data_IF_270559361391
#
_entry.id   IF_270559361391
#
_cell.length_a   1.000
_cell.length_b   1.000
_cell.length_c   1.000
_cell.angle_alpha   90.00
_cell.angle_beta   90.00
_cell.angle_gamma   90.00
#
_symmetry.space_group_name_H-M   'P 1'
#
loop_
_entity.id
_entity.type
_entity.pdbx_description
1 polymer ?
#
# COMPACT_ATOMS: atom_id res chain seq x y z
N UNK A 1 -25.61 -40.39 9.50
CA UNK A 1 -24.98 -41.94 10.56
C UNK A 1 -24.57 -40.68 11.70
N UNK A 2 -25.12 -41.27 13.08
CA UNK A 2 -24.26 -40.36 14.08
C UNK A 2 -24.91 -39.09 14.50
N UNK A 3 -26.19 -38.64 15.28
CA UNK A 3 -26.10 -38.12 16.58
C UNK A 3 -25.55 -38.22 17.27
N UNK A 4 -24.96 -37.95 18.48
CA UNK A 4 -26.08 -37.72 19.94
C UNK A 4 -25.64 -35.73 20.44
N UNK A 5 -27.07 -35.62 20.59
CA UNK A 5 -27.33 -35.68 21.62
C UNK A 5 -26.42 -34.95 23.19
N UNK A 6 -26.88 -33.99 24.18
CA UNK A 6 -28.71 -33.36 24.73
C UNK A 6 -27.97 -32.56 25.65
N UNK A 7 -28.88 -31.68 25.97
CA UNK A 7 -30.01 -31.82 27.04
C UNK A 7 -29.77 -31.15 28.47
N UNK A 8 -30.56 -30.11 28.74
CA UNK A 8 -32.12 -29.93 29.26
C UNK A 8 -31.71 -30.40 30.72
N UNK A 9 -32.05 -29.27 31.61
CA UNK A 9 -33.40 -28.44 31.86
C UNK A 9 -33.30 -28.30 33.27
N UNK A 10 -33.35 -26.63 33.68
CA UNK A 10 -34.53 -26.51 34.26
C UNK A 10 -34.65 -27.28 36.08
N UNK A 11 -34.99 -26.28 37.33
CA UNK A 11 -35.60 -26.56 38.04
C UNK A 11 -35.53 -27.13 39.37
N UNK A 12 -35.39 -27.25 41.00
CA UNK A 12 -36.02 -26.16 41.65
C UNK A 12 -36.13 -26.47 42.96
N UNK A 13 -36.57 -25.91 43.74
CA UNK A 13 -36.41 -25.56 45.50
C UNK A 13 -35.83 -26.50 46.30
N UNK A 14 -35.46 -25.88 47.54
CA UNK A 14 -35.36 -26.47 48.72
C UNK A 14 -35.27 -25.25 50.08
N UNK A 15 -35.55 -24.59 50.61
CA UNK A 15 -35.42 -23.84 52.05
C UNK A 15 -34.84 -24.17 52.94
N UNK A 16 -33.78 -23.85 53.91
CA UNK A 16 -33.87 -24.13 55.33
C UNK A 16 -33.09 -22.98 55.77
N UNK A 17 -33.99 -22.33 57.13
CA UNK A 17 -33.34 -21.15 57.68
C UNK A 17 -31.94 -21.79 58.40
N UNK A 18 -31.29 -21.05 58.67
CA UNK A 18 -30.98 -20.86 60.44
C UNK A 18 -30.11 -19.21 60.45
N UNK A 19 -30.21 -18.80 61.72
CA UNK A 19 -29.23 -17.67 61.65
C UNK A 19 -28.42 -17.76 62.41
N UNK A 20 -27.47 -16.45 62.52
CA UNK A 20 -26.30 -16.15 63.17
C UNK A 20 -24.84 -15.47 62.53
N UNK A 21 -25.16 -14.32 62.76
CA UNK A 21 -23.66 -13.20 62.78
C UNK A 21 -22.69 -12.60 62.14
N UNK A 22 -23.24 -10.98 62.11
CA UNK A 22 -22.65 -10.09 61.70
C UNK A 22 -21.13 -9.86 60.79
N UNK A 23 -20.79 -8.80 60.11
CA UNK A 23 -21.32 -7.64 59.44
C UNK A 23 -20.33 -7.63 58.23
N UNK A 24 -20.94 -7.51 56.83
CA UNK A 24 -20.80 -7.04 55.54
C UNK A 24 -20.42 -5.84 55.85
N UNK A 25 -19.51 -4.83 56.18
CA UNK A 25 -19.32 -3.76 56.09
C UNK A 25 -18.08 -3.37 55.73
N UNK A 26 -17.01 -4.27 54.77
CA UNK A 26 -15.65 -4.02 54.68
C UNK A 26 -15.78 -4.13 53.17
N UNK A 27 -16.72 -4.20 51.77
CA UNK A 27 -16.21 -4.75 50.24
C UNK A 27 -16.73 -3.65 49.88
N UNK A 28 -17.59 -2.65 49.86
CA UNK A 28 -17.24 -0.97 48.99
C UNK A 28 -16.28 -0.12 49.41
N UNK A 29 -15.87 -0.05 49.72
CA UNK A 29 -14.79 0.68 50.49
C UNK A 29 -13.27 0.00 49.39
N UNK A 30 -13.05 -1.43 49.28
CA UNK A 30 -11.95 -2.28 48.76
C UNK A 30 -12.43 -2.24 47.23
N UNK A 31 -13.63 -2.18 47.09
CA UNK A 31 -14.16 -2.36 45.29
C UNK A 31 -13.96 -0.89 44.87
N UNK A 32 -13.83 0.23 45.65
CA UNK A 32 -13.93 1.63 45.13
C UNK A 32 -11.98 2.14 45.38
N UNK A 33 -11.38 1.68 45.57
CA UNK A 33 -10.13 1.82 46.09
C UNK A 33 -9.28 0.81 45.09
N UNK A 34 -9.93 -0.35 44.51
CA UNK A 34 -9.51 -1.47 43.42
C UNK A 34 -9.27 -0.85 42.20
N UNK A 35 -11.17 0.14 42.02
CA UNK A 35 -11.09 0.68 40.83
C UNK A 35 -10.59 1.78 40.95
N UNK A 36 -10.10 2.99 41.76
CA UNK A 36 -9.21 4.08 41.53
C UNK A 36 -7.73 3.91 41.17
N UNK A 37 -7.35 2.87 41.77
CA UNK A 37 -5.55 1.58 41.37
C UNK A 37 -5.60 1.60 39.91
N UNK A 38 -6.96 0.82 39.80
CA UNK A 38 -6.86 0.39 38.44
C UNK A 38 -7.04 1.72 37.05
N UNK A 39 -7.89 2.68 37.50
CA UNK A 39 -7.61 3.96 36.93
C UNK A 39 -6.18 4.95 36.67
N UNK A 40 -6.54 4.82 37.75
CA UNK A 40 -4.29 5.81 38.03
C UNK A 40 -3.15 4.97 37.52
N UNK A 41 -3.81 3.37 37.20
CA UNK A 41 -2.54 3.02 36.59
C UNK A 41 -2.93 3.03 35.00
N UNK A 42 -4.24 3.04 34.56
CA UNK A 42 -4.39 2.86 33.41
C UNK A 42 -3.93 4.68 32.81
N UNK A 43 -4.45 5.12 33.84
CA UNK A 43 -3.63 6.56 33.46
C UNK A 43 -2.07 7.11 32.91
N UNK A 44 -1.65 6.26 33.82
CA UNK A 44 -0.19 6.35 33.73
C UNK A 44 0.30 5.59 32.32
N UNK A 45 -0.13 4.41 32.14
CA UNK A 45 0.03 3.59 30.71
C UNK A 45 -0.54 4.53 30.15
N UNK A 46 -1.02 5.40 29.76
CA UNK A 46 -1.53 6.18 28.94
C UNK A 46 -0.51 7.53 29.19
N UNK A 47 0.01 8.07 29.94
CA UNK A 47 0.56 9.05 29.61
C UNK A 47 2.53 8.05 28.97
N UNK A 48 2.84 7.17 29.42
CA UNK A 48 3.71 7.30 29.09
C UNK A 48 3.78 6.42 27.35
N UNK A 49 2.45 6.04 27.17
CA UNK A 49 2.61 5.67 25.80
C UNK A 49 2.44 7.01 24.81
N UNK A 50 2.07 8.20 25.03
CA UNK A 50 1.84 9.40 24.79
C UNK A 50 3.42 10.01 24.89
N UNK A 51 4.04 9.55 25.71
CA UNK A 51 5.12 10.26 25.74
C UNK A 51 6.16 9.74 24.77
N UNK A 52 6.29 8.02 24.67
CA UNK A 52 7.31 7.84 23.58
C UNK A 52 6.85 8.05 22.66
N UNK A 53 5.33 8.14 22.47
CA UNK A 53 4.95 8.56 20.49
C UNK A 53 5.54 9.66 20.79
N UNK A 54 5.20 11.10 21.51
CA UNK A 54 5.97 12.63 20.98
C UNK A 54 7.38 12.41 21.23
N UNK A 55 8.18 11.36 21.59
CA UNK A 55 9.58 11.32 21.44
C UNK A 55 9.85 10.94 20.01
N UNK A 56 8.94 9.45 19.43
CA UNK A 56 8.95 9.51 18.12
C UNK A 56 8.54 10.49 16.92
N UNK A 57 7.64 11.15 17.45
CA UNK A 57 7.46 12.47 16.47
C UNK A 57 8.22 13.66 16.50
N UNK A 58 9.10 13.74 17.72
CA UNK A 58 10.45 14.77 17.26
C UNK A 58 11.56 13.90 16.83
N UNK A 59 11.91 12.65 16.58
CA UNK A 59 12.70 12.26 16.14
C UNK A 59 12.45 11.79 15.01
N UNK A 60 10.92 12.02 14.10
CA UNK A 60 11.04 11.89 12.77
C UNK A 60 10.96 13.45 12.01
N UNK A 61 10.47 14.39 12.82
CA UNK A 61 10.86 15.82 12.69
C UNK A 61 12.12 16.05 12.74
N UNK A 62 13.03 15.38 13.02
CA UNK A 62 14.50 15.96 12.75
C UNK A 62 14.86 15.71 11.29
N UNK A 63 14.15 14.28 10.99
CA UNK A 63 14.64 14.10 9.24
C UNK A 63 13.93 14.65 8.83
N UNK A 64 12.77 15.26 8.73
CA UNK A 64 11.99 16.03 7.83
C UNK A 64 12.38 17.13 7.49
N UNK A 65 12.55 18.02 8.44
CA UNK A 65 12.94 19.56 8.80
C UNK A 65 14.22 19.86 7.65
N UNK A 66 14.75 19.15 7.29
CA UNK A 66 15.96 19.46 6.41
C UNK A 66 15.64 20.11 5.13
N UNK A 67 14.28 19.55 4.66
CA UNK A 67 13.95 19.60 3.20
C UNK A 67 12.98 20.40 2.46
N UNK A 68 11.74 20.50 3.71
CA UNK A 68 10.87 21.17 3.20
C UNK A 68 10.34 22.82 3.74
N UNK A 69 11.36 23.45 4.29
CA UNK A 69 11.07 24.98 4.75
C UNK A 69 12.39 25.74 4.46
N UNK A 70 12.22 26.23 3.61
CA UNK A 70 13.18 27.21 3.29
C UNK A 70 12.24 28.05 2.68
N UNK A 71 11.15 28.28 3.20
CA UNK A 71 10.51 29.49 3.33
C UNK A 71 10.10 30.28 4.28
N UNK A 72 10.60 31.31 4.27
CA UNK A 72 11.68 31.81 5.97
C UNK A 72 10.34 32.00 6.77
N UNK A 73 10.24 31.73 7.90
CA UNK A 73 9.67 32.12 9.24
C UNK A 73 10.48 31.53 10.05
N UNK A 74 11.44 32.30 10.66
CA UNK A 74 12.02 32.00 12.29
C UNK A 74 10.52 32.32 13.22
N UNK A 75 10.18 31.25 13.83
CA UNK A 75 9.07 31.24 15.07
C UNK A 75 8.81 29.84 15.44
N UNK A 76 8.65 29.63 16.45
CA UNK A 76 8.31 28.76 17.57
C UNK A 76 7.12 27.77 17.47
N UNK A 77 6.84 27.56 16.37
CA UNK A 77 5.53 26.99 16.11
C UNK A 77 5.44 25.42 16.04
N UNK A 78 4.64 24.95 17.72
CA UNK A 78 4.45 23.21 17.51
C UNK A 78 4.27 22.79 16.28
N UNK A 79 4.70 22.36 15.68
CA UNK A 79 4.29 21.54 14.25
C UNK A 79 3.44 20.65 14.71
N UNK A 80 2.04 21.05 13.87
CA UNK A 80 1.46 19.69 14.60
C UNK A 80 1.53 18.46 13.92
N UNK A 81 1.35 17.32 14.19
CA UNK A 81 1.45 15.90 14.52
C UNK A 81 1.04 15.18 12.72
N UNK A 82 0.07 15.76 12.18
CA UNK A 82 -0.56 15.49 10.67
C UNK A 82 0.50 15.91 9.86
N UNK A 83 0.92 16.80 10.14
CA UNK A 83 2.16 18.10 9.30
C UNK A 83 3.22 16.87 9.25
N UNK A 84 3.86 16.55 10.27
CA UNK A 84 4.85 15.78 10.12
C UNK A 84 4.87 14.52 9.97
N UNK A 85 3.74 13.69 9.40
CA UNK A 85 3.56 12.51 8.85
C UNK A 85 3.35 13.11 7.46
N UNK A 86 2.31 13.96 6.76
CA UNK A 86 2.44 14.60 5.67
C UNK A 86 3.66 14.87 4.99
N UNK A 87 4.22 15.70 5.83
CA UNK A 87 5.44 16.09 4.90
C UNK A 87 6.67 15.01 5.18
N UNK A 88 6.73 14.10 6.32
CA UNK A 88 8.07 12.52 5.84
C UNK A 88 7.34 11.88 4.85
N UNK A 89 5.52 11.39 4.14
CA UNK A 89 5.32 11.15 3.33
C UNK A 89 5.54 11.56 1.70
N UNK A 90 5.60 12.54 2.15
CA UNK A 90 5.98 13.53 1.00
C UNK A 90 7.63 13.12 0.63
N UNK A 91 8.59 13.52 1.89
CA UNK A 91 10.03 13.15 1.75
C UNK A 91 10.14 11.52 1.25
N UNK A 92 9.65 10.55 1.87
CA UNK A 92 9.62 9.12 1.44
C UNK A 92 9.51 9.01 0.11
N UNK A 93 8.26 9.01 -0.55
CA UNK A 93 7.76 9.68 -1.85
C UNK A 93 8.99 10.13 -2.66
N UNK A 94 9.54 11.76 -2.69
CA UNK A 94 10.40 11.90 -3.86
C UNK A 94 11.69 11.41 -3.09
N UNK A 95 12.18 10.36 -2.25
CA UNK A 95 12.90 9.85 -2.31
C UNK A 95 13.14 8.18 -2.64
N UNK A 96 11.96 7.56 -3.06
CA UNK A 96 11.57 6.60 -3.87
C UNK A 96 11.53 6.68 -5.36
N UNK A 97 10.95 8.06 -5.89
CA UNK A 97 11.17 8.72 -6.86
C UNK A 97 12.77 9.22 -6.94
N UNK A 98 13.80 9.83 -6.38
CA UNK A 98 15.10 9.93 -7.11
C UNK A 98 15.73 8.59 -6.99
N UNK A 99 15.49 7.83 -6.15
CA UNK A 99 16.26 6.46 -5.91
C UNK A 99 15.52 5.56 -7.52
N UNK A 100 14.48 5.67 -8.22
CA UNK A 100 13.88 5.13 -8.93
C UNK A 100 14.88 5.83 -10.64
N UNK A 101 14.93 7.18 -10.58
CA UNK A 101 15.37 7.44 -11.58
C UNK A 101 17.11 7.59 -11.48
N UNK A 102 17.92 7.61 -10.43
CA UNK A 102 18.70 7.11 -10.65
C UNK A 102 19.69 5.70 -10.70
N UNK A 103 18.38 4.70 -10.34
CA UNK A 103 18.44 3.23 -10.84
C UNK A 103 18.68 3.03 -12.18
N UNK A 104 17.35 3.68 -12.78
CA UNK A 104 17.22 3.80 -14.44
C UNK A 104 18.71 4.34 -15.02
N UNK A 105 18.96 5.43 -14.62
CA UNK A 105 20.41 5.94 -14.91
C UNK A 105 21.42 4.66 -15.15
N UNK A 106 22.01 4.41 -14.44
CA UNK A 106 22.52 3.77 -13.86
C UNK A 106 22.82 2.52 -14.51
N UNK A 107 21.63 2.49 -14.89
CA UNK A 107 21.06 0.67 -15.86
C UNK A 107 21.47 1.03 -17.23
N UNK A 108 21.04 2.23 -17.54
CA UNK A 108 21.22 2.76 -18.91
C UNK A 108 22.99 3.60 -19.18
N UNK A 109 23.37 3.57 -18.19
CA UNK A 109 24.63 4.08 -18.52
C UNK A 109 25.35 4.00 -19.29
N UNK A 110 25.86 2.37 -19.40
CA UNK A 110 26.37 1.58 -20.18
C UNK A 110 25.83 0.67 -20.87
N UNK A 111 26.04 -0.30 -21.49
CA UNK A 111 25.69 -1.93 -22.14
C UNK A 111 25.95 -2.76 -21.15
N UNK A 112 27.32 -2.59 -20.66
CA UNK A 112 27.73 -3.69 -19.41
C UNK A 112 26.72 -3.64 -18.36
N UNK A 113 26.67 -2.37 -18.03
CA UNK A 113 25.63 -1.91 -16.61
C UNK A 113 24.24 -2.58 -16.86
N UNK A 114 23.65 -2.38 -17.99
CA UNK A 114 22.23 -3.16 -18.55
C UNK A 114 22.32 -4.64 -18.10
N UNK A 115 23.38 -5.19 -19.27
CA UNK A 115 23.70 -6.46 -19.04
C UNK A 115 24.02 -7.05 -17.55
N UNK A 116 24.50 -6.30 -16.84
CA UNK A 116 24.55 -6.92 -15.32
C UNK A 116 23.21 -6.51 -14.16
N UNK A 117 22.51 -5.79 -14.80
CA UNK A 117 21.46 -5.57 -14.22
C UNK A 117 20.20 -6.47 -14.25
N UNK A 118 20.02 -6.75 -15.48
CA UNK A 118 19.49 -7.72 -16.64
C UNK A 118 19.67 -9.19 -16.42
N UNK A 119 21.03 -9.33 -15.81
CA UNK A 119 21.25 -10.42 -15.26
C UNK A 119 20.64 -10.96 -13.38
N UNK A 120 20.85 -9.74 -12.76
CA UNK A 120 20.63 -9.95 -11.32
C UNK A 120 18.65 -10.05 -11.38
N UNK A 121 18.23 -9.25 -12.13
CA UNK A 121 16.85 -9.47 -12.05
C UNK A 121 16.11 -11.10 -12.43
N UNK A 122 17.01 -11.32 -13.22
CA UNK A 122 16.81 -12.84 -13.64
C UNK A 122 16.86 -13.59 -12.84
N UNK A 123 18.08 -13.70 -12.31
CA UNK A 123 18.76 -14.79 -10.94
C UNK A 123 17.59 -14.17 -10.19
N UNK A 124 17.41 -13.44 -9.51
CA UNK A 124 16.36 -12.74 -7.87
C UNK A 124 14.89 -13.50 -8.17
N UNK A 125 14.68 -13.32 -9.56
CA UNK A 125 13.24 -13.50 -9.98
C UNK A 125 12.79 -14.56 -10.93
N UNK A 126 13.75 -15.43 -11.03
CA UNK A 126 14.29 -16.89 -11.83
C UNK A 126 12.95 -17.44 -11.84
N UNK A 127 11.51 -17.55 -11.12
CA UNK A 127 10.20 -18.71 -11.25
C UNK A 127 9.56 -17.75 -11.83
N UNK A 128 9.33 -16.55 -11.85
CA UNK A 128 8.30 -15.84 -12.71
C UNK A 128 8.63 -14.96 -14.00
N UNK A 129 8.57 -15.19 -15.19
CA UNK A 129 8.76 -14.15 -16.53
C UNK A 129 8.24 -13.22 -16.21
N UNK A 130 6.76 -13.11 -15.64
CA UNK A 130 5.77 -11.30 -15.74
C UNK A 130 6.42 -10.34 -14.52
N UNK A 131 7.12 -11.05 -13.56
CA UNK A 131 8.18 -10.32 -12.42
C UNK A 131 9.12 -9.95 -13.11
N UNK A 132 10.26 -10.45 -14.16
CA UNK A 132 10.81 -10.10 -14.42
C UNK A 132 10.51 -8.78 -15.34
N UNK A 133 9.88 -9.16 -15.89
CA UNK A 133 9.09 -8.19 -17.44
C UNK A 133 8.66 -6.84 -16.87
N UNK A 134 7.71 -6.87 -15.22
CA UNK A 134 7.60 -5.89 -14.71
C UNK A 134 8.79 -5.27 -14.47
N UNK A 135 9.51 -5.01 -14.07
CA UNK A 135 10.86 -4.84 -13.65
C UNK A 135 11.37 -3.73 -15.00
N UNK A 136 11.16 -4.54 -15.90
CA UNK A 136 12.03 -4.14 -17.20
C UNK A 136 10.75 -3.32 -17.90
N UNK A 137 9.57 -3.27 -17.82
CA UNK A 137 8.75 -2.20 -18.13
C UNK A 137 8.77 -1.37 -17.07
N UNK A 138 9.33 -1.04 -16.00
CA UNK A 138 9.09 -0.04 -14.88
C UNK A 138 10.52 0.68 -15.42
N UNK A 139 11.67 0.26 -15.68
CA UNK A 139 12.35 0.80 -15.95
C UNK A 139 12.72 1.70 -17.25
N UNK A 140 11.39 1.42 -18.62
CA UNK A 140 11.22 1.66 -19.44
C UNK A 140 10.32 3.06 -19.55
N UNK A 141 9.19 2.95 -18.38
CA UNK A 141 8.63 3.87 -17.75
C UNK A 141 9.32 4.80 -17.65
N UNK A 142 9.79 4.68 -16.44
CA UNK A 142 10.53 5.64 -15.86
C UNK A 142 11.32 6.38 -16.83
N UNK A 143 12.52 5.37 -17.75
CA UNK A 143 13.50 6.14 -19.01
C UNK A 143 12.90 7.67 -19.90
N UNK A 144 11.42 6.90 -20.35
CA UNK A 144 11.00 7.28 -20.98
C UNK A 144 9.73 8.38 -20.53
N UNK A 145 9.80 8.57 -19.30
CA UNK A 145 8.58 9.38 -18.70
C UNK A 145 7.02 8.96 -19.35
N UNK A 146 6.92 7.85 -19.87
CA UNK A 146 5.60 7.17 -19.60
C UNK A 146 4.72 7.08 -19.05
N UNK A 147 3.53 7.41 -18.57
CA UNK A 147 2.51 7.10 -17.17
C UNK A 147 2.40 5.88 -16.98
N UNK A 148 1.97 4.59 -17.45
CA UNK A 148 1.95 3.57 -17.54
C UNK A 148 2.68 2.66 -18.50
N UNK A 149 3.02 1.40 -17.69
CA UNK A 149 3.16 0.26 -18.86
C UNK A 149 2.79 -1.24 -18.53
N UNK A 150 2.01 -1.89 -19.71
CA UNK A 150 1.04 -3.24 -19.29
C UNK A 150 1.83 -4.53 -19.75
N UNK A 151 1.90 -5.63 -19.41
CA UNK A 151 2.22 -6.66 -19.58
C UNK A 151 1.28 -7.21 -19.97
N UNK A 152 1.12 -8.00 -21.21
CA UNK A 152 0.40 -9.00 -21.87
C UNK A 152 0.28 -9.78 -22.52
N UNK A 153 -0.04 -11.10 -21.67
CA UNK A 153 0.46 -12.39 -22.06
C UNK A 153 -0.56 -13.62 -22.93
N UNK A 154 -0.49 -13.95 -23.85
CA UNK A 154 -0.70 -14.91 -24.40
C UNK A 154 -1.39 -16.32 -23.02
N UNK A 155 -2.92 -16.66 -23.18
CA UNK A 155 -3.70 -17.50 -22.74
C UNK A 155 -4.07 -18.39 -23.41
N UNK A 156 -3.43 -20.02 -23.56
CA UNK A 156 -4.87 -21.21 -24.31
C UNK A 156 -5.90 -21.43 -23.58
N UNK A 157 -7.08 -21.00 -23.95
CA UNK A 157 -8.09 -21.41 -24.04
C UNK A 157 -8.23 -22.61 -25.09
N UNK A 158 -9.38 -23.59 -24.66
CA UNK A 158 -9.84 -24.94 -25.35
C UNK A 158 -9.73 -24.65 -26.97
N UNK A 159 -10.17 -23.86 -27.45
CA UNK A 159 -9.98 -23.66 -28.65
C UNK A 159 -9.38 -22.61 -29.51
N UNK A 160 -8.77 -21.42 -28.46
CA UNK A 160 -7.94 -19.99 -29.13
C UNK A 160 -7.05 -19.62 -28.37
N UNK A 161 -6.14 -18.57 -28.83
CA UNK A 161 -5.25 -17.75 -27.86
C UNK A 161 -6.41 -15.97 -27.96
N UNK A 162 -5.93 -16.39 -26.56
CA UNK A 162 -6.51 -15.05 -25.42
C UNK A 162 -5.17 -14.38 -24.74
N UNK A 163 -5.42 -12.68 -25.36
CA UNK A 163 -4.50 -12.20 -24.16
C UNK A 163 -4.97 -11.28 -23.37
N UNK A 164 -4.44 -12.00 -21.88
CA UNK A 164 -4.78 -10.99 -20.92
C UNK A 164 -3.51 -9.96 -20.35
N UNK A 165 -4.06 -9.27 -19.47
CA UNK A 165 -3.26 -8.29 -18.87
C UNK A 165 -2.66 -8.98 -18.10
N UNK A 166 -1.20 -9.14 -17.53
CA UNK A 166 -0.88 -10.19 -15.96
C UNK A 166 -0.23 -8.81 -15.56
N UNK A 167 0.62 -7.98 -16.20
CA UNK A 167 0.69 -7.14 -15.12
C UNK A 167 0.91 -5.81 -16.17
N UNK A 168 0.67 -4.50 -14.87
CA UNK A 168 0.54 -2.93 -14.77
C UNK A 168 1.58 -2.11 -13.64
N UNK A 169 2.46 -1.54 -14.55
CA UNK A 169 3.61 -0.73 -14.08
C UNK A 169 3.17 0.56 -14.06
N UNK A 170 2.75 1.03 -12.98
CA UNK A 170 2.38 2.63 -12.96
C UNK A 170 4.04 3.54 -12.63
N UNK A 171 4.18 4.94 -13.73
CA UNK A 171 5.65 5.18 -13.27
C UNK A 171 5.95 5.93 -11.87
N UNK A 172 6.83 5.52 -11.32
CA UNK A 172 6.39 6.43 -9.93
C UNK A 172 6.39 7.50 -9.85
N UNK A 173 7.84 8.11 -10.51
CA UNK A 173 8.38 9.73 -10.89
C UNK A 173 7.07 10.39 -11.42
N UNK A 174 5.85 9.97 -12.08
CA UNK A 174 4.99 10.89 -12.93
C UNK A 174 3.86 11.52 -11.42
N UNK A 175 3.77 12.36 -11.52
CA UNK A 175 3.90 13.68 -10.68
C UNK A 175 2.31 14.20 -11.23
N UNK A 176 1.33 13.62 -12.08
CA UNK A 176 0.34 13.87 -13.05
C UNK A 176 -0.74 13.87 -11.80
N UNK A 177 -1.73 14.94 -11.65
CA UNK A 177 -3.06 14.73 -11.01
C UNK A 177 -3.86 13.83 -11.78
N UNK A 178 -3.82 13.03 -12.52
CA UNK A 178 -4.36 11.96 -13.57
C UNK A 178 -4.29 11.07 -12.79
N UNK A 179 -4.10 10.85 -11.53
CA UNK A 179 -4.24 9.69 -10.51
C UNK A 179 -5.43 8.91 -10.72
N UNK A 180 -6.46 9.99 -10.57
CA UNK A 180 -7.67 9.08 -10.94
C UNK A 180 -7.99 8.32 -11.75
N UNK A 181 -7.65 9.18 -12.88
CA UNK A 181 -8.20 8.54 -14.27
C UNK A 181 -7.25 7.35 -14.76
N UNK A 182 -6.28 7.36 -14.26
CA UNK A 182 -4.96 6.22 -14.55
C UNK A 182 -5.62 5.16 -13.48
N UNK A 183 -5.67 5.20 -12.18
CA UNK A 183 -6.19 4.01 -11.38
C UNK A 183 -7.86 3.29 -12.05
N UNK A 184 -8.67 4.22 -12.53
CA UNK A 184 -9.81 3.89 -13.22
C UNK A 184 -9.25 3.53 -14.38
N UNK A 185 -8.44 3.49 -15.14
CA UNK A 185 -8.02 2.71 -16.29
C UNK A 185 -7.68 1.57 -16.22
N UNK A 186 -6.44 1.40 -14.65
CA UNK A 186 -6.44 0.40 -14.72
C UNK A 186 -7.15 -0.69 -14.21
N UNK A 187 -8.28 0.15 -12.85
CA UNK A 187 -9.16 -1.08 -12.84
C UNK A 187 -10.06 -1.92 -14.30
N UNK A 188 -10.47 -0.76 -15.12
CA UNK A 188 -11.16 -1.19 -16.06
C UNK A 188 -10.72 -2.22 -17.00
N UNK A 189 -8.90 -2.27 -16.83
CA UNK A 189 -7.56 -2.72 -17.92
C UNK A 189 -7.72 -4.50 -17.25
N UNK A 190 -8.07 -4.79 -16.37
CA UNK A 190 -8.08 -6.04 -15.96
C UNK A 190 -9.11 -6.79 -16.19
N UNK A 191 -10.67 -6.45 -17.02
CA UNK A 191 -11.41 -7.51 -16.90
C UNK A 191 -11.47 -7.22 -18.72
N UNK A 192 -10.59 -6.70 -19.67
CA UNK A 192 -10.42 -6.48 -21.08
C UNK A 192 -9.61 -7.98 -21.29
N UNK A 193 -9.85 -8.66 -22.70
CA UNK A 193 -9.20 -9.69 -23.08
C UNK A 193 -9.33 -9.25 -24.49
N UNK A 194 -8.10 -10.18 -25.40
CA UNK A 194 -7.90 -9.64 -26.92
C UNK A 194 -7.76 -11.00 -27.43
N UNK A 195 -8.65 -11.29 -28.47
CA UNK A 195 -8.30 -12.44 -29.38
C UNK A 195 -7.29 -11.51 -30.42
N UNK A 196 -6.19 -12.39 -31.46
CA UNK A 196 -5.56 -12.14 -32.09
C UNK A 196 -6.68 -12.25 -33.20
N UNK A 197 -6.57 -11.32 -34.49
CA UNK A 197 -5.67 -9.82 -34.32
C UNK A 197 -6.64 -8.54 -33.92
N UNK A 198 -7.94 -8.48 -33.03
CA UNK A 198 -8.58 -7.94 -32.60
C UNK A 198 -7.81 -6.91 -31.38
N UNK A 199 -8.29 -5.28 -31.33
CA UNK A 199 -7.31 -4.88 -30.53
C UNK A 199 -5.86 -4.32 -30.71
N UNK A 200 -5.48 -3.39 -29.69
CA UNK A 200 -3.82 -2.96 -30.27
C UNK A 200 -3.39 -3.86 -29.66
N UNK A 201 -3.17 -4.66 -28.57
CA UNK A 201 -2.47 -6.42 -28.73
C UNK A 201 -2.51 -7.35 -29.17
N UNK A 202 -4.19 -7.93 -29.61
CA UNK A 202 -4.11 -8.61 -30.39
C UNK A 202 -3.63 -8.38 -31.45
N UNK A 203 -3.48 -7.20 -32.52
CA UNK A 203 -2.67 -6.90 -33.61
C UNK A 203 -1.40 -7.06 -33.66
N UNK A 204 -0.30 -6.19 -32.40
CA UNK A 204 0.54 -6.39 -32.27
C UNK A 204 1.16 -8.03 -31.84
N UNK A 205 0.38 -8.89 -31.49
CA UNK A 205 0.77 -10.11 -30.54
C UNK A 205 0.43 -10.89 -32.22
N UNK A 206 -0.29 -10.45 -33.18
CA UNK A 206 -0.23 -11.77 -34.14
C UNK A 206 0.49 -10.89 -35.32
N UNK A 207 1.25 -9.86 -35.60
CA UNK A 207 2.09 -9.41 -36.14
C UNK A 207 3.44 -8.97 -35.92
N UNK A 208 3.65 -9.28 -34.67
CA UNK A 208 5.13 -9.09 -34.12
C UNK A 208 6.01 -7.46 -34.61
N UNK A 209 5.12 -6.85 -34.48
CA UNK A 209 5.35 -5.24 -34.77
C UNK A 209 4.90 -4.34 -34.11
N UNK A 210 5.32 -3.52 -33.69
CA UNK A 210 5.08 -2.46 -32.76
C UNK A 210 4.44 -1.46 -33.57
N UNK A 211 2.87 -0.93 -32.34
CA UNK A 211 2.07 -0.10 -33.05
C UNK A 211 2.32 1.07 -32.26
N UNK A 212 2.17 2.09 -32.81
CA UNK A 212 2.54 3.55 -32.36
C UNK A 212 1.28 4.59 -32.30
N UNK A 213 0.28 4.91 -31.45
CA UNK A 213 -0.76 5.65 -31.71
C UNK A 213 -0.20 7.42 -31.40
N UNK A 214 -0.27 7.95 -31.91
CA UNK A 214 -0.12 9.45 -31.62
C UNK A 214 -0.95 9.95 -31.17
N UNK A 215 -1.86 10.04 -29.84
CA UNK A 215 -2.91 10.48 -29.49
C UNK A 215 -2.61 12.24 -30.06
N UNK A 216 -3.28 12.94 -30.58
CA UNK A 216 -3.27 14.46 -31.23
C UNK A 216 -4.21 14.75 -30.05
N UNK A 217 -4.12 15.66 -29.09
CA UNK A 217 -5.51 16.17 -28.19
C UNK A 217 -5.70 17.29 -28.88
N UNK A 218 -7.18 16.81 -29.94
CA UNK A 218 -7.86 18.07 -29.89
C UNK A 218 -8.70 18.59 -29.34
N UNK A 219 -8.63 19.08 -28.18
CA UNK A 219 -9.52 20.01 -27.39
C UNK A 219 -10.09 18.87 -26.32
N UNK A 220 -9.92 19.47 -24.97
CA UNK A 220 -10.53 18.62 -24.07
C UNK A 220 -11.46 19.87 -23.40
N UNK A 221 -12.08 20.28 -24.35
CA UNK A 221 -13.18 21.37 -24.18
C UNK A 221 -14.64 21.13 -24.10
N UNK A 222 -14.94 19.67 -24.91
CA UNK A 222 -16.04 19.16 -24.86
C UNK A 222 -16.83 18.10 -24.55
N UNK A 223 -16.33 17.97 -23.43
CA UNK A 223 -16.69 17.07 -22.17
C UNK A 223 -17.42 17.55 -20.89
#
# INVERSE_FOLDING_TARGET
MVSPSGGRDSKSTGTNAADEDSPEKGTMDQEEAQKSARRSNQRRHTHNSREKLNVKFKELSRFVAPNVSQSGSSSSTKTHKSKIISDAIQMYNNLVKKREALETELVFSSLEKLEEWLTKIVEKKREDLYEILEDIVRVFCVKQEWILGEVWAPEMTDEKVVLKRVKCVKNPCCDRDETLFIEEFIDHGNVHQYEPPTGPQGRAFQTLRPEWYAIFQKNRHDF
#
